data_IF_306067028095
#
_entry.id   IF_306067028095
#
_cell.length_a   1.000
_cell.length_b   1.000
_cell.length_c   1.000
_cell.angle_alpha   90.00
_cell.angle_beta   90.00
_cell.angle_gamma   90.00
#
_symmetry.space_group_name_H-M   'P 1'
#
loop_
_entity.id
_entity.type
_entity.pdbx_description
1 polymer ?
#
# COMPACT_ATOMS: atom_id res chain seq x y z
N UNK A 1 -13.69 -23.65 -7.51
CA UNK A 1 -13.51 -23.08 -6.58
C UNK A 1 -12.30 -21.69 -6.67
N UNK A 2 -13.01 -20.19 -6.51
CA UNK A 2 -12.57 -19.45 -7.28
C UNK A 2 -11.22 -19.42 -6.91
N UNK A 3 -10.37 -18.84 -7.76
CA UNK A 3 -8.69 -18.71 -7.65
C UNK A 3 -8.29 -17.00 -6.51
N UNK A 4 -7.66 -17.55 -5.60
CA UNK A 4 -6.96 -17.38 -4.81
C UNK A 4 -6.30 -15.82 -5.13
N UNK A 5 -7.25 -14.51 -5.82
CA UNK A 5 -6.21 -13.70 -5.83
C UNK A 5 -5.34 -12.77 -5.04
N UNK A 6 -4.05 -12.47 -5.89
CA UNK A 6 -2.71 -12.77 -5.60
C UNK A 6 -3.05 -10.91 -5.25
N UNK A 7 -3.94 -10.21 -4.90
CA UNK A 7 -4.51 -8.62 -4.78
C UNK A 7 -3.47 -8.49 -3.64
N UNK A 8 -2.80 -9.27 -2.12
CA UNK A 8 -3.06 -8.65 -1.18
C UNK A 8 -0.81 -8.55 -0.81
N UNK A 9 -0.34 -7.97 -2.01
CA UNK A 9 0.93 -8.34 -2.02
C UNK A 9 1.21 -6.21 -2.63
N UNK A 10 2.09 -5.86 -1.96
CA UNK A 10 3.16 -4.91 -1.85
C UNK A 10 3.04 -4.38 -3.46
N UNK A 11 2.33 -3.70 -3.34
CA UNK A 11 2.67 -2.51 -4.58
C UNK A 11 4.03 -1.94 -4.93
N UNK A 12 4.70 -1.88 -4.53
CA UNK A 12 6.00 -1.58 -4.23
C UNK A 12 7.09 -2.21 -4.21
N UNK A 13 7.28 -3.46 -3.20
CA UNK A 13 8.10 -4.72 -3.04
C UNK A 13 7.54 -5.83 -3.90
N UNK A 14 6.78 -5.87 -3.85
CA UNK A 14 6.18 -7.08 -4.37
C UNK A 14 6.42 -8.78 -3.80
N UNK A 15 7.15 -8.54 -2.34
CA UNK A 15 7.58 -9.35 -1.71
C UNK A 15 7.00 -9.71 -0.33
N UNK A 16 6.06 -8.68 0.22
CA UNK A 16 5.14 -8.81 1.14
C UNK A 16 3.92 -8.57 1.19
N UNK A 17 3.54 -8.99 2.10
CA UNK A 17 1.44 -8.76 2.45
C UNK A 17 1.33 -7.03 2.39
N UNK A 18 0.41 -6.61 1.73
CA UNK A 18 -0.12 -5.46 1.96
C UNK A 18 -0.50 -5.27 3.70
N UNK A 19 -0.27 -4.18 3.90
CA UNK A 19 -0.69 -3.98 5.80
C UNK A 19 -0.39 -2.36 5.92
N UNK A 20 -0.67 -1.62 5.00
CA UNK A 20 -1.02 -0.53 5.01
C UNK A 20 -1.67 0.25 3.84
N UNK A 21 -2.97 1.20 4.18
CA UNK A 21 -3.16 2.29 2.62
C UNK A 21 -2.97 3.98 3.26
N UNK A 22 -2.82 4.13 1.89
CA UNK A 22 -2.71 5.73 1.39
C UNK A 22 -4.33 6.66 2.85
N UNK A 23 -3.67 7.39 3.31
CA UNK A 23 -4.84 8.19 3.98
C UNK A 23 -5.39 9.02 2.64
N UNK A 24 -6.50 9.69 2.72
CA UNK A 24 -6.89 10.40 1.50
C UNK A 24 -7.56 9.54 0.31
N UNK A 25 -7.23 8.37 -0.33
CA UNK A 25 -7.55 7.39 -1.38
C UNK A 25 -7.90 6.02 -0.39
N UNK A 26 -7.50 6.19 0.39
CA UNK A 26 -7.73 4.68 1.45
C UNK A 26 -7.26 3.02 0.41
N UNK A 27 -6.74 3.55 -0.61
CA UNK A 27 -6.46 2.21 -1.09
C UNK A 27 -5.14 1.30 -0.68
N UNK A 28 -5.59 0.33 -0.08
CA UNK A 28 -4.39 -0.48 -0.07
C UNK A 28 -2.91 -1.27 -0.93
N UNK A 29 -1.85 -0.23 -0.36
CA UNK A 29 -0.49 -0.44 -1.30
C UNK A 29 0.74 -0.79 -1.17
N UNK A 30 0.59 -0.20 0.54
CA UNK A 30 2.04 -0.89 0.80
C UNK A 30 1.95 -1.80 2.16
N UNK A 31 3.17 -2.91 1.98
CA UNK A 31 3.50 -3.26 3.36
C UNK A 31 4.21 -2.59 4.35
N UNK A 32 4.97 -3.37 5.84
CA UNK A 32 5.11 -2.79 6.92
C UNK A 32 6.67 -1.45 6.49
N UNK A 33 7.41 -2.60 5.73
CA UNK A 33 8.54 -1.90 5.47
C UNK A 33 8.70 -0.79 4.49
N UNK A 34 8.29 -1.28 3.24
CA UNK A 34 7.51 -0.27 2.27
C UNK A 34 6.56 1.47 2.93
N UNK A 35 6.15 1.49 3.49
CA UNK A 35 4.98 2.61 4.16
C UNK A 35 6.39 2.83 4.96
N UNK A 36 7.29 2.21 6.27
CA UNK A 36 7.84 3.11 7.22
C UNK A 36 8.73 3.91 5.72
N UNK A 37 9.48 3.18 5.23
CA UNK A 37 10.41 3.70 4.44
C UNK A 37 9.67 5.34 3.35
N UNK A 38 8.59 5.15 2.97
CA UNK A 38 7.44 6.19 2.86
C UNK A 38 6.84 7.04 3.44
N UNK A 39 7.07 7.15 5.16
CA UNK A 39 6.24 7.29 5.97
C UNK A 39 6.11 8.92 6.13
N UNK A 40 6.86 9.97 5.41
CA UNK A 40 7.34 11.15 5.38
C UNK A 40 6.25 11.97 3.81
N UNK A 41 5.71 10.83 3.46
CA UNK A 41 5.38 10.91 2.18
C UNK A 41 4.97 10.82 0.68
N UNK A 42 4.41 10.15 0.06
CA UNK A 42 4.51 9.49 -1.36
C UNK A 42 3.06 9.53 -2.32
N UNK A 43 3.28 8.83 -3.39
CA UNK A 43 2.27 8.91 -4.64
C UNK A 43 1.88 7.28 -4.38
N UNK A 44 0.38 7.41 -4.10
CA UNK A 44 -0.51 6.09 -3.93
C UNK A 44 -0.38 5.41 -5.79
N UNK A 45 -0.29 3.98 -5.37
CA UNK A 45 0.73 3.23 -6.82
C UNK A 45 -0.83 2.78 -7.27
N UNK A 46 -1.86 3.22 -6.81
CA UNK A 46 -3.33 2.15 -7.47
C UNK A 46 -3.69 3.34 -7.72
N UNK A 47 -3.87 4.61 -7.71
CA UNK A 47 -4.90 5.95 -8.12
C UNK A 47 -3.95 7.32 -9.03
N UNK A 48 -2.77 6.77 -7.82
CA UNK A 48 -1.48 8.53 -8.63
C UNK A 48 -1.72 9.31 -7.44
N UNK A 49 -2.55 9.62 -7.03
CA UNK A 49 -2.79 10.75 -5.71
C UNK A 49 -1.44 10.73 -4.27
N UNK A 50 -1.35 12.00 -4.34
CA UNK A 50 -0.20 12.28 -3.37
C UNK A 50 -0.80 12.31 -1.84
N UNK A 51 0.43 11.41 -1.33
CA UNK A 51 -0.57 11.10 0.59
C UNK A 51 0.46 11.37 1.67
N UNK A 52 0.34 12.15 2.33
CA UNK A 52 0.97 12.94 3.93
C UNK A 52 0.76 11.51 4.73
N UNK A 53 -0.03 10.70 4.58
CA UNK A 53 0.20 9.56 5.69
C UNK A 53 -0.17 8.13 5.19
N UNK A 54 0.20 7.01 6.28
CA UNK A 54 -0.36 6.02 5.80
C UNK A 54 -0.63 5.45 6.81
N UNK A 55 -2.28 5.00 6.45
CA UNK A 55 -2.73 4.03 7.49
C UNK A 55 -2.55 2.66 7.43
N UNK A 56 -2.31 2.04 8.73
CA UNK A 56 -2.68 0.33 8.89
C UNK A 56 -3.77 -0.20 8.93
N UNK A 57 -3.47 -1.32 7.87
CA UNK A 57 -5.09 -1.68 7.93
C UNK A 57 -5.24 -3.62 8.53
#
# INVERSE_FOLDING_TARGET
MEGENNENMCLVCKKQPIAYRTVGCDHPCLCKKCAMKQASGGKCKVCGQLFGELKRI
#
